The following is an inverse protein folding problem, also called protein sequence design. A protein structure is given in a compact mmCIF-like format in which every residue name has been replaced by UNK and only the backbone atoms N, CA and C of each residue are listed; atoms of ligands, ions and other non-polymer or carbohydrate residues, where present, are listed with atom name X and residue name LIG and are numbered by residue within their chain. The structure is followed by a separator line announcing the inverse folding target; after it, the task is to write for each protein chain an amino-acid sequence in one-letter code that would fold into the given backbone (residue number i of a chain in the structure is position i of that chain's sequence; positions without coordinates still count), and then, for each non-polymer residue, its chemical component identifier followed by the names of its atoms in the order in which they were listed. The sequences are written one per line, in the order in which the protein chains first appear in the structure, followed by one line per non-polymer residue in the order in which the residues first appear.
data_IF_559893420389
#
_entry.id   IF_559893420389
#
_cell.length_a   1.000
_cell.length_b   1.000
_cell.length_c   1.000
_cell.angle_alpha   90.00
_cell.angle_beta   90.00
_cell.angle_gamma   90.00
#
_symmetry.space_group_name_H-M   'P 1'
#
loop_
_entity.id
_entity.type
_entity.pdbx_description
1 polymer ?
#
# COMPACT_ATOMS: atom_id res chain seq x y z
N UNK A 1 -3.47 31.64 9.30
CA UNK A 1 -2.68 30.27 9.05
C UNK A 1 -2.94 28.95 9.51
N UNK A 2 -3.56 27.75 9.21
CA UNK A 2 -3.93 26.96 10.14
C UNK A 2 -2.96 26.01 10.93
N UNK A 3 -3.08 25.23 12.06
CA UNK A 3 -1.73 24.83 12.55
C UNK A 3 -1.60 23.34 11.83
N UNK A 4 -0.55 22.92 11.95
CA UNK A 4 0.74 21.89 11.59
C UNK A 4 -0.14 20.83 11.65
N UNK A 5 -0.75 20.29 13.01
CA UNK A 5 -1.66 19.16 13.67
C UNK A 5 -2.88 19.01 12.20
N UNK A 6 -3.42 20.33 12.12
CA UNK A 6 -5.29 20.78 11.38
C UNK A 6 -4.34 19.92 10.00
N UNK A 7 -3.45 21.17 9.46
CA UNK A 7 -3.34 19.94 7.79
C UNK A 7 -2.98 18.62 7.73
N UNK A 8 -2.57 18.15 9.00
CA UNK A 8 -2.42 17.10 8.90
C UNK A 8 -3.13 15.71 8.52
N UNK A 9 -4.06 16.66 10.02
CA UNK A 9 -5.36 16.00 9.87
C UNK A 9 -6.59 16.30 8.07
N UNK A 10 -6.40 16.84 7.79
CA UNK A 10 -6.87 17.37 7.04
C UNK A 10 -6.31 16.43 5.66
N UNK A 11 -4.62 16.62 5.16
CA UNK A 11 -3.80 15.92 4.86
C UNK A 11 -4.09 14.45 4.33
N UNK A 12 -4.25 13.55 5.68
CA UNK A 12 -4.17 12.62 6.02
C UNK A 12 -5.84 11.93 6.12
N UNK A 13 -6.92 12.68 5.24
CA UNK A 13 -7.75 12.44 4.93
C UNK A 13 -8.94 12.06 6.12
N UNK A 14 -8.49 12.98 7.42
CA UNK A 14 -9.08 12.36 8.92
C UNK A 14 -10.51 13.30 8.77
N UNK A 15 -10.60 14.43 8.29
CA UNK A 15 -11.81 15.97 8.70
C UNK A 15 -12.84 15.41 7.88
N UNK A 16 -12.43 15.61 6.33
CA UNK A 16 -13.84 15.93 5.37
C UNK A 16 -12.66 15.16 4.15
N UNK A 17 -12.82 13.64 4.50
CA UNK A 17 -12.70 12.41 2.73
C UNK A 17 -13.01 13.10 1.93
N UNK A 18 -12.44 13.37 0.64
CA UNK A 18 -13.01 14.05 -0.67
C UNK A 18 -13.00 13.09 -1.41
N UNK A 19 -13.16 11.26 -1.39
CA UNK A 19 -12.79 10.68 -2.28
C UNK A 19 -13.50 9.38 -1.97
N UNK A 20 -14.87 8.82 -2.43
CA UNK A 20 -15.68 8.10 -2.67
C UNK A 20 -15.01 6.65 -3.35
N UNK A 21 -13.85 6.70 -3.97
CA UNK A 21 -13.30 5.01 -4.23
C UNK A 21 -12.33 4.82 -3.20
N UNK A 22 -11.61 3.70 -2.95
CA UNK A 22 -10.80 3.04 -2.08
C UNK A 22 -9.56 3.45 -2.31
N UNK A 23 -9.52 3.38 -4.07
CA UNK A 23 -8.42 3.59 -4.54
C UNK A 23 -7.59 5.00 -4.68
N UNK A 24 -8.60 6.02 -4.58
CA UNK A 24 -8.30 6.95 -4.62
C UNK A 24 -7.60 7.91 -3.16
N UNK A 25 -8.14 6.67 -2.48
CA UNK A 25 -7.51 6.83 -0.89
C UNK A 25 -6.13 6.82 -1.04
N UNK A 26 -5.69 5.84 -1.77
CA UNK A 26 -4.35 4.91 -1.67
C UNK A 26 -3.29 5.66 -2.26
N UNK A 27 -4.15 5.89 -3.27
CA UNK A 27 -3.31 6.62 -4.43
C UNK A 27 -2.66 7.95 -3.98
N UNK A 28 -3.64 8.95 -3.04
CA UNK A 28 -3.49 9.76 -2.07
C UNK A 28 -2.02 9.83 -1.00
N UNK A 29 -2.61 8.63 -0.20
CA UNK A 29 -1.58 8.47 0.82
C UNK A 29 -0.25 7.96 -0.01
N UNK A 30 -0.07 7.53 -1.21
CA UNK A 30 1.36 7.08 -2.04
C UNK A 30 1.26 5.47 -1.67
N UNK A 31 1.35 4.91 -0.50
CA UNK A 31 1.29 3.50 -0.02
C UNK A 31 0.61 3.17 1.60
N UNK A 32 -0.01 2.14 1.96
CA UNK A 32 -0.97 2.42 3.01
C UNK A 32 -0.08 1.07 4.06
N UNK A 33 0.61 0.80 5.10
CA UNK A 33 0.97 -0.09 5.68
C UNK A 33 -0.26 -1.21 5.79
N UNK A 34 0.09 -2.69 5.32
CA UNK A 34 -0.56 -3.32 5.14
C UNK A 34 -0.53 -4.98 5.73
N UNK A 35 0.42 -4.94 6.90
CA UNK A 35 1.32 -6.16 7.57
C UNK A 35 -0.25 -7.09 8.28
N UNK A 36 -1.06 -5.91 8.62
CA UNK A 36 -2.23 -6.07 8.84
C UNK A 36 -3.36 -5.83 8.45
N UNK A 37 -4.22 -7.03 7.59
CA UNK A 37 -4.89 -7.27 6.11
C UNK A 37 -6.04 -6.20 6.64
N UNK A 38 -6.69 -6.68 8.01
CA UNK A 38 -8.23 -6.01 8.24
C UNK A 38 -8.07 -4.52 9.19
N UNK A 39 -6.89 -4.39 9.71
CA UNK A 39 -6.77 -2.88 10.03
C UNK A 39 -6.74 -2.19 8.89
N UNK A 40 -5.55 -2.79 8.01
CA UNK A 40 -5.20 -1.94 6.20
C UNK A 40 -6.23 -1.40 5.73
N UNK A 41 -7.47 -2.29 5.63
CA UNK A 41 -8.93 -2.08 5.08
C UNK A 41 -9.68 -1.21 5.94
N UNK A 42 -10.05 -1.58 7.29
CA UNK A 42 -10.34 -0.01 7.97
C UNK A 42 -9.48 1.02 8.00
N UNK A 43 -8.47 1.43 7.79
CA UNK A 43 -7.22 2.42 7.65
C UNK A 43 -7.79 3.25 6.54
N UNK A 44 -8.22 2.59 5.34
CA UNK A 44 -8.54 3.02 3.90
C UNK A 44 -9.95 3.51 4.03
N UNK A 45 -10.95 2.82 4.54
CA UNK A 45 -12.47 2.97 4.98
C UNK A 45 -12.58 4.36 5.55
N UNK A 46 -12.29 4.35 6.60
CA UNK A 46 -11.97 5.50 7.43
C UNK A 46 -11.90 6.90 6.98
N UNK A 47 -10.79 6.69 6.06
CA UNK A 47 -10.48 7.91 4.74
C UNK A 47 -10.73 8.07 3.53
N UNK A 48 -12.31 7.23 3.31
CA UNK A 48 -13.09 6.76 2.10
C UNK A 48 -14.47 8.15 2.55
N UNK A 49 -14.82 8.68 1.69
CA UNK A 49 -16.30 9.73 1.86
C UNK A 49 -17.14 9.12 2.47
N UNK A 50 -17.59 8.45 1.49
CA UNK A 50 -18.73 6.91 1.28
C UNK A 50 -18.18 5.43 1.62
N UNK A 51 -17.90 5.09 2.44
CA UNK A 51 -17.26 3.00 2.86
C UNK A 51 -18.48 2.08 3.54
N UNK A 52 -18.21 1.30 2.34
CA UNK A 52 -18.70 0.42 2.08
C UNK A 52 -17.18 -0.79 1.98
N UNK A 53 -17.55 -1.43 2.75
CA UNK A 53 -16.24 -2.89 3.23
C UNK A 53 -16.23 -3.31 1.98
N UNK A 54 -17.48 -3.41 1.23
CA UNK A 54 -17.37 -4.25 0.26
C UNK A 54 -16.78 -3.87 -1.47
N UNK A 55 -16.75 -2.33 -0.92
CA UNK A 55 -16.16 -1.55 -1.93
C UNK A 55 -14.18 -1.76 -1.78
N UNK A 56 -13.93 -1.82 -0.78
CA UNK A 56 -12.30 -1.93 -0.74
C UNK A 56 -12.39 -3.10 -0.98
N UNK A 57 -13.02 -4.40 -1.30
CA UNK A 57 -12.89 -5.76 -1.35
C UNK A 57 -12.36 -6.11 -3.28
N UNK A 58 -13.66 -5.22 -3.31
CA UNK A 58 -13.55 -5.04 -5.08
C UNK A 58 -12.65 -4.50 -5.70
N UNK A 59 -12.10 -3.04 -5.04
CA UNK A 59 -10.92 -2.41 -5.96
C UNK A 59 -9.48 -3.60 -5.83
N UNK A 60 -9.55 -3.97 -4.30
CA UNK A 60 -8.54 -4.94 -4.28
C UNK A 60 -8.69 -6.20 -5.68
N UNK A 61 -10.29 -6.53 -5.57
CA UNK A 61 -10.04 -8.19 -6.46
C UNK A 61 -9.96 -7.57 -7.89
N UNK A 62 -10.12 -6.25 -8.12
CA UNK A 62 -10.06 -5.95 -9.22
C UNK A 62 -8.76 -5.12 -9.86
N UNK A 63 -7.58 -5.27 -9.18
CA UNK A 63 -6.50 -5.06 -9.10
C UNK A 63 -6.03 -3.49 -8.88
N UNK A 64 -7.47 -2.68 -8.52
CA UNK A 64 -7.02 -1.75 -8.75
C UNK A 64 -6.09 -1.09 -7.59
N UNK A 65 -6.26 -1.57 -6.38
CA UNK A 65 -5.47 -1.03 -5.26
C UNK A 65 -4.73 -2.99 -5.30
N UNK A 66 -3.23 -3.22 -4.72
CA UNK A 66 -2.54 -4.20 -4.75
C UNK A 66 -1.54 -4.01 -3.42
N UNK A 67 -1.65 -5.22 -2.53
CA UNK A 67 -0.99 -5.57 -1.98
C UNK A 67 0.36 -6.48 -1.85
N UNK A 68 1.57 -5.88 -1.22
CA UNK A 68 2.76 -6.03 -2.22
C UNK A 68 3.34 -5.64 -0.97
N UNK A 69 4.81 -5.94 -0.89
CA UNK A 69 6.27 -5.33 -0.16
C UNK A 69 6.43 -4.31 -1.15
N UNK A 70 6.92 -3.26 -0.47
CA UNK A 70 7.15 -2.19 -0.89
C UNK A 70 8.56 -1.26 0.28
N UNK A 71 7.54 -0.26 1.08
CA UNK A 71 8.83 0.51 1.60
C UNK A 71 8.81 0.20 3.05
N UNK A 72 10.71 -0.34 3.25
CA UNK A 72 11.04 -0.44 4.14
C UNK A 72 10.59 -2.67 4.57
N UNK A 73 10.79 -3.15 3.33
CA UNK A 73 10.39 -4.47 2.75
C UNK A 73 9.13 -4.85 3.72
N UNK A 74 8.12 -3.85 3.90
CA UNK A 74 6.97 -4.16 4.54
C UNK A 74 5.52 -4.40 3.65
N UNK A 75 4.38 -5.27 4.01
CA UNK A 75 3.12 -5.68 3.22
C UNK A 75 2.76 -3.61 3.01
N UNK A 76 2.39 -3.51 2.29
CA UNK A 76 1.54 -2.37 1.98
C UNK A 76 0.12 -2.51 0.74
N UNK A 77 -0.48 -1.89 0.76
CA UNK A 77 -1.49 -1.52 0.02
C UNK A 77 -1.16 -0.03 -1.13
N UNK A 78 -0.89 -0.20 -2.44
CA UNK A 78 -0.62 0.52 -3.23
C UNK A 78 -1.49 1.00 -4.70
N UNK A 79 -1.42 1.72 -4.99
CA UNK A 79 -2.45 1.96 -6.64
C UNK A 79 -1.74 1.20 -7.31
N UNK A 80 -2.34 0.39 -8.39
CA UNK A 80 -1.60 0.03 -9.23
C UNK A 80 -1.21 0.70 -10.27
N UNK A 81 -1.55 1.99 -10.47
CA UNK A 81 -0.96 3.23 -11.06
C UNK A 81 0.57 3.29 -10.67
N UNK A 82 0.46 3.34 -9.64
CA UNK A 82 1.49 3.66 -8.64
C UNK A 82 3.03 3.01 -8.87
N UNK A 83 2.70 1.38 -8.45
CA UNK A 83 3.08 0.34 -8.29
C UNK A 83 4.93 0.16 -9.44
N UNK A 84 4.57 0.67 -10.77
CA UNK A 84 5.67 0.85 -11.24
C UNK A 84 6.66 1.56 -10.83
N UNK A 85 6.76 2.65 -10.83
CA UNK A 85 7.34 3.63 -10.17
C UNK A 85 7.90 3.55 -8.76
N UNK A 86 7.09 3.17 -8.23
CA UNK A 86 7.50 3.30 -6.49
C UNK A 86 8.45 1.84 -6.28
N UNK A 87 8.34 0.51 -7.26
CA UNK A 87 9.55 -0.67 -7.57
C UNK A 87 10.28 0.03 -8.16
N UNK A 88 10.46 1.05 -9.23
CA UNK A 88 11.75 1.58 -9.84
C UNK A 88 12.55 2.21 -8.61
N UNK A 89 11.99 2.49 -7.17
CA UNK A 89 13.01 3.19 -6.38
C UNK A 89 13.28 1.96 -5.55
N UNK A 90 12.19 0.69 -5.32
CA UNK A 90 12.50 -0.13 -3.69
C UNK A 90 13.00 -1.54 -4.34
N UNK A 91 12.81 -1.83 -5.64
CA UNK A 91 13.39 -2.68 -6.03
C UNK A 91 14.15 -3.90 -5.25
N UNK A 92 15.65 -3.07 -5.45
CA UNK A 92 16.98 -3.49 -5.19
C UNK A 92 16.67 -3.75 -3.49
N UNK A 93 15.89 -3.32 -2.55
CA UNK A 93 16.29 -2.80 -1.50
C UNK A 93 15.12 -4.46 -0.77
N UNK A 94 14.19 -4.73 -1.61
CA UNK A 94 13.02 -5.63 -1.36
C UNK A 94 13.66 -7.02 -1.93
N UNK A 95 14.53 -7.29 -3.32
CA UNK A 95 15.35 -8.27 -3.60
C UNK A 95 16.03 -8.72 -2.53
N UNK A 96 17.09 -7.94 -1.94
CA UNK A 96 17.62 -8.13 -1.02
C UNK A 96 17.50 -8.38 0.17
N UNK A 97 16.23 -8.07 0.90
CA UNK A 97 15.51 -8.32 1.73
C UNK A 97 15.04 -9.98 1.91
N UNK A 98 14.52 -10.20 0.30
CA UNK A 98 13.72 -11.76 -0.03
C UNK A 98 14.92 -12.02 0.08
N UNK A 99 16.76 -12.39 -0.66
CA UNK A 99 17.59 -13.12 -0.66
C UNK A 99 18.13 -13.25 0.82
N UNK A 100 17.90 -12.27 1.83
CA UNK A 100 18.10 -12.93 3.18
C UNK A 100 17.61 -13.63 3.61
N UNK A 101 16.24 -13.57 3.40
CA UNK A 101 15.10 -14.68 4.42
C UNK A 101 15.24 -16.04 3.62
N UNK A 102 15.24 -15.73 2.22
CA UNK A 102 15.72 -17.22 1.14
C UNK A 102 16.64 -17.72 1.53
N UNK A 103 17.75 -17.43 2.36
CA UNK A 103 19.23 -17.89 3.26
C UNK A 103 19.25 -18.66 4.41
N UNK A 104 17.98 -17.72 4.75
CA UNK A 104 17.91 -18.36 6.41
C UNK A 104 16.49 -19.48 6.10
N UNK A 105 15.73 -19.88 5.05
CA UNK A 105 14.69 -20.42 5.01
C UNK A 105 15.06 -21.70 3.80
N UNK A 106 14.97 -22.97 3.56
CA UNK A 106 15.11 -23.99 2.35
C UNK A 106 14.08 -23.28 1.09
N UNK A 107 14.98 -22.16 1.37
CA UNK A 107 13.07 -21.47 -0.49
C UNK A 107 14.40 -20.65 -1.02
N UNK A 108 15.64 -20.47 -1.01
CA UNK A 108 16.97 -20.07 -2.22
C UNK A 108 16.14 -20.21 -3.46
N UNK A 109 15.99 -19.12 -4.45
CA UNK A 109 15.14 -19.64 -5.59
C UNK A 109 16.98 -19.14 -6.19
N UNK A 110 16.95 -20.28 -7.30
CA UNK A 110 18.37 -20.29 -8.07
C UNK A 110 18.18 -19.31 -8.92
N UNK A 111 19.16 -18.30 -8.84
CA UNK A 111 19.53 -16.84 -9.74
C UNK A 111 19.36 -17.48 -11.01
N UNK A 112 19.22 -17.95 -11.93
CA UNK A 112 18.97 -18.08 -13.14
C UNK A 112 17.69 -18.73 -13.82
N UNK A 113 16.75 -18.65 -13.29
CA UNK A 113 15.36 -19.00 -13.71
C UNK A 113 14.46 -17.70 -14.14
N UNK A 114 15.20 -16.52 -14.33
CA UNK A 114 14.65 -15.01 -14.49
C UNK A 114 15.51 -14.16 -15.37
N UNK A 115 15.49 -14.29 -16.30
CA UNK A 115 15.69 -13.57 -17.66
C UNK A 115 14.86 -13.34 -18.09
#
# INVERSE_FOLDING_TARGET
MLPLITLRLQNQLLVQPPFDAPQQVVEWMGAVQAQDYRMAKWAVGCRTASTDATQIEAALNRGDILRTHLLRPTWHFVSSKDLRWMLSLTADRIRAANDSYARGTDAALDSKSIH
#
